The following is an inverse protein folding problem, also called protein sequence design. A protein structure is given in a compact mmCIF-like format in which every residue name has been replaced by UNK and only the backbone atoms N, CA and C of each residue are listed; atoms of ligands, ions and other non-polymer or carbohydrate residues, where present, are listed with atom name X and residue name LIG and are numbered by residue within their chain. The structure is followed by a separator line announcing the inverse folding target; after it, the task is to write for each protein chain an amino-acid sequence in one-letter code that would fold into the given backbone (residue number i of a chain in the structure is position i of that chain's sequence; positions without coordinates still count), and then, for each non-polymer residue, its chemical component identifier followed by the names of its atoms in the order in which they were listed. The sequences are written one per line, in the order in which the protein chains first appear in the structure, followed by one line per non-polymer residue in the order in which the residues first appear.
data_IF_270964968193
#
_entry.id   IF_270964968193
#
_cell.length_a   1.000
_cell.length_b   1.000
_cell.length_c   1.000
_cell.angle_alpha   90.00
_cell.angle_beta   90.00
_cell.angle_gamma   90.00
#
_symmetry.space_group_name_H-M   'P 1'
#
loop_
_entity.id
_entity.type
_entity.pdbx_description
1 polymer ?
#
# COMPACT_ATOMS: atom_id res chain seq x y z
N UNK A 1 -12.97 -4.36 -9.84
CA UNK A 1 -11.71 -5.19 -9.23
C UNK A 1 -11.33 -4.94 -7.96
N UNK A 2 -11.06 -6.16 -7.68
CA UNK A 2 -10.79 -6.17 -6.05
C UNK A 2 -9.40 -6.36 -5.75
N UNK A 3 -8.53 -5.66 -5.20
CA UNK A 3 -7.17 -5.92 -4.37
C UNK A 3 -7.24 -6.13 -3.22
N UNK A 4 -7.41 -7.51 -2.37
CA UNK A 4 -7.28 -7.81 -1.44
C UNK A 4 -9.03 -7.34 -0.62
N UNK A 5 -8.86 -6.45 0.53
CA UNK A 5 -10.19 -6.17 0.58
C UNK A 5 -11.15 -4.76 -0.10
N UNK A 6 -9.76 -4.27 -0.84
CA UNK A 6 -10.56 -2.98 -1.36
C UNK A 6 -11.34 -3.10 -2.66
N UNK A 7 -12.11 -2.07 -3.36
CA UNK A 7 -13.07 -2.60 -4.75
C UNK A 7 -12.55 -1.15 -5.32
N UNK A 8 -12.02 -1.22 -6.25
CA UNK A 8 -11.82 0.01 -7.26
C UNK A 8 -12.37 -0.14 -8.51
N UNK A 9 -13.14 1.12 -8.67
CA UNK A 9 -13.94 0.81 -10.10
C UNK A 9 -15.34 0.96 -9.82
N UNK A 10 -16.33 0.97 -10.84
CA UNK A 10 -17.91 0.65 -10.62
C UNK A 10 -18.30 1.26 -9.52
N UNK A 11 -18.07 2.74 -9.62
CA UNK A 11 -18.55 3.33 -8.51
C UNK A 11 -18.24 3.93 -6.99
N UNK A 12 -17.25 2.67 -6.70
CA UNK A 12 -16.40 2.65 -5.76
C UNK A 12 -15.67 3.84 -4.91
N UNK A 13 -15.64 4.54 -3.85
CA UNK A 13 -14.67 5.72 -3.10
C UNK A 13 -13.34 5.17 -4.21
N UNK A 14 -12.59 6.77 -4.35
CA UNK A 14 -11.67 7.06 -4.97
C UNK A 14 -10.70 6.46 -3.99
N UNK A 15 -9.84 5.26 -4.36
CA UNK A 15 -8.72 4.88 -3.35
C UNK A 15 -7.01 5.41 -3.05
N UNK A 16 -6.44 6.01 -2.20
CA UNK A 16 -5.27 6.32 -2.11
C UNK A 16 -4.62 5.19 -2.22
N UNK A 17 -3.12 5.35 -2.77
CA UNK A 17 -2.25 4.58 -2.76
C UNK A 17 -0.79 5.26 -2.35
N UNK A 18 0.23 4.46 -2.34
CA UNK A 18 1.88 4.89 -2.10
C UNK A 18 2.68 3.18 -2.32
N UNK A 19 3.61 3.76 -2.32
CA UNK A 19 4.61 2.60 -2.70
C UNK A 19 5.91 3.46 -2.16
N UNK A 20 6.11 2.05 -1.29
CA UNK A 20 8.34 2.16 -0.22
C UNK A 20 9.30 2.11 -1.16
N UNK A 21 10.18 2.87 -0.60
CA UNK A 21 11.04 3.53 -0.89
C UNK A 21 12.49 2.33 -0.15
N UNK A 22 12.33 1.92 0.72
CA UNK A 22 13.07 0.78 0.95
C UNK A 22 13.94 -0.03 0.32
N UNK A 23 15.00 -0.69 0.38
CA UNK A 23 15.19 -2.08 -0.21
C UNK A 23 14.42 -3.36 -0.24
N UNK A 24 13.96 -3.65 -1.08
CA UNK A 24 12.70 -5.02 -0.59
C UNK A 24 13.00 -5.96 -0.01
N UNK A 25 14.59 -6.19 -0.40
CA UNK A 25 14.97 -6.88 0.36
C UNK A 25 15.04 -7.06 1.96
N UNK A 26 15.06 -5.87 2.69
CA UNK A 26 15.66 -5.57 3.82
C UNK A 26 13.71 -5.77 4.36
N UNK A 27 13.32 -6.64 5.12
CA UNK A 27 12.47 -7.27 5.63
C UNK A 27 11.28 -5.82 6.51
N UNK A 28 12.56 -6.13 7.42
CA UNK A 28 11.97 -4.73 8.73
C UNK A 28 12.34 -3.08 8.27
N UNK A 29 12.70 -3.27 8.34
CA UNK A 29 12.40 -1.35 6.94
C UNK A 29 11.12 -1.26 6.30
N UNK A 30 10.94 -2.09 5.45
CA UNK A 30 9.95 -2.69 3.85
C UNK A 30 8.61 -2.54 5.04
N UNK A 31 8.71 -3.49 6.14
CA UNK A 31 7.55 -3.51 6.71
C UNK A 31 7.20 -2.29 7.57
N UNK A 32 8.10 -2.18 8.18
CA UNK A 32 7.81 -0.46 8.96
C UNK A 32 7.57 0.58 8.44
N UNK A 33 7.76 1.08 7.27
CA UNK A 33 7.26 1.83 6.24
C UNK A 33 6.14 1.56 5.94
N UNK A 34 5.47 0.56 5.37
CA UNK A 34 4.88 -0.03 5.19
C UNK A 34 3.50 0.57 5.69
N UNK A 35 3.79 0.05 7.16
CA UNK A 35 2.71 0.60 8.56
C UNK A 35 2.45 2.16 8.23
N UNK A 36 3.90 3.02 8.24
CA UNK A 36 3.86 4.28 8.18
C UNK A 36 3.11 4.85 7.50
N UNK A 37 3.13 4.12 5.87
CA UNK A 37 1.90 4.56 4.98
C UNK A 37 0.65 4.39 5.00
N UNK A 38 0.60 3.24 5.96
CA UNK A 38 -0.92 2.93 6.35
C UNK A 38 -1.56 3.44 7.37
N UNK A 39 -0.68 4.09 8.32
CA UNK A 39 -1.21 5.27 9.53
C UNK A 39 -1.07 6.79 9.03
N UNK A 40 -0.79 6.97 7.77
CA UNK A 40 -0.73 8.27 7.15
C UNK A 40 -2.08 8.20 5.85
N UNK A 41 -2.67 7.17 5.96
CA UNK A 41 -4.22 6.68 5.40
C UNK A 41 -3.90 5.88 3.74
N UNK A 42 -2.34 5.43 3.28
CA UNK A 42 -2.72 4.64 2.43
C UNK A 42 -3.70 3.57 2.72
N UNK A 43 -4.92 3.34 1.26
CA UNK A 43 -5.16 2.14 1.52
C UNK A 43 -4.62 1.04 1.17
N UNK A 44 -3.88 1.03 0.04
CA UNK A 44 -3.00 0.14 -1.07
C UNK A 44 -1.17 0.42 -0.80
N UNK A 45 -0.87 -0.62 -0.61
CA UNK A 45 0.98 0.06 -0.58
C UNK A 45 1.75 -1.08 -2.02
N UNK A 46 2.31 -0.12 -2.26
CA UNK A 46 2.99 -1.17 -3.71
C UNK A 46 4.50 -1.15 -3.15
N UNK A 47 4.77 -2.37 -3.41
CA UNK A 47 6.44 -2.96 -3.16
C UNK A 47 7.24 -3.15 -4.19
N UNK A 48 8.41 -2.98 -4.62
CA UNK A 48 9.25 -3.50 -6.08
C UNK A 48 9.42 -4.54 -5.82
N UNK A 49 9.62 -4.91 -6.67
CA UNK A 49 10.38 -6.95 -6.53
C UNK A 49 11.77 -7.16 -7.27
#
# INVERSE_FOLDING_TARGET
VRVGGVQIGGGAPVAVQSMTMTDTADVVATVTQCLELVDAGSELVRVTV
#
